data_IF_673699391228
#
_entry.id   IF_673699391228
#
_cell.length_a   1.000
_cell.length_b   1.000
_cell.length_c   1.000
_cell.angle_alpha   90.00
_cell.angle_beta   90.00
_cell.angle_gamma   90.00
#
_symmetry.space_group_name_H-M   'P 1'
#
loop_
_entity.id
_entity.type
_entity.pdbx_description
1 polymer ?
#
# COMPACT_ATOMS: atom_id res chain seq x y z
N UNK A 1 -6.50 -53.63 2.63
CA UNK A 1 -6.88 -52.63 2.48
C UNK A 1 -6.30 -50.85 3.75
N UNK A 2 -6.45 -51.85 4.78
CA UNK A 2 -5.78 -50.47 5.85
C UNK A 2 -4.39 -49.83 5.67
N UNK A 3 -3.56 -50.56 4.77
CA UNK A 3 -2.49 -50.17 4.39
C UNK A 3 -2.19 -48.96 3.48
N UNK A 4 -3.17 -48.38 2.63
CA UNK A 4 -3.03 -47.39 1.38
C UNK A 4 -4.06 -46.45 2.36
N UNK A 5 -4.75 -46.56 3.25
CA UNK A 5 -5.25 -45.51 3.76
C UNK A 5 -4.37 -44.84 5.08
N UNK A 6 -3.36 -45.90 5.22
CA UNK A 6 -2.09 -44.87 6.64
C UNK A 6 -1.38 -44.64 5.51
N UNK A 7 -1.17 -44.82 4.22
CA UNK A 7 -0.12 -43.86 3.47
C UNK A 7 -0.39 -42.77 2.72
N UNK A 8 -2.01 -42.58 2.59
CA UNK A 8 -2.59 -41.78 2.06
C UNK A 8 -2.37 -40.08 3.04
N UNK A 9 -2.64 -41.39 4.31
CA UNK A 9 -2.32 -39.78 6.01
C UNK A 9 -1.36 -39.42 5.61
N UNK A 10 -0.49 -39.70 5.37
CA UNK A 10 1.32 -39.08 6.08
C UNK A 10 1.44 -38.45 4.02
N UNK A 11 1.01 -38.27 3.07
CA UNK A 11 0.91 -37.95 2.09
C UNK A 11 0.19 -36.24 2.58
N UNK A 12 -0.30 -36.49 2.91
CA UNK A 12 -1.36 -35.18 3.36
C UNK A 12 -1.23 -34.24 4.44
N UNK A 13 -0.11 -34.87 5.44
CA UNK A 13 0.74 -34.40 6.04
C UNK A 13 2.13 -33.41 5.94
N UNK A 14 2.32 -34.18 4.86
CA UNK A 14 3.69 -33.68 4.38
C UNK A 14 3.41 -32.28 3.26
N UNK A 15 2.18 -31.92 2.97
CA UNK A 15 1.51 -31.01 2.10
C UNK A 15 1.57 -29.41 2.83
N UNK A 16 1.26 -29.81 4.55
CA UNK A 16 1.05 -28.82 5.17
C UNK A 16 2.33 -27.61 5.48
N UNK A 17 3.59 -27.98 5.39
CA UNK A 17 4.70 -27.51 5.49
C UNK A 17 4.88 -26.05 4.65
N UNK A 18 3.87 -25.85 3.99
CA UNK A 18 4.30 -24.53 2.85
C UNK A 18 4.09 -23.60 3.88
N UNK A 19 5.02 -23.15 4.67
CA UNK A 19 4.43 -22.68 6.09
C UNK A 19 5.07 -20.68 5.55
N UNK A 20 4.34 -20.18 4.63
CA UNK A 20 4.80 -18.57 4.74
C UNK A 20 6.06 -18.17 4.27
N UNK A 21 7.04 -18.77 3.61
CA UNK A 21 8.26 -17.97 2.90
C UNK A 21 7.74 -17.03 1.77
N UNK A 22 6.39 -16.60 1.96
CA UNK A 22 6.23 -15.28 1.11
C UNK A 22 7.38 -13.87 0.92
N UNK A 23 8.34 -14.44 -0.19
CA UNK A 23 9.13 -13.49 -0.40
C UNK A 23 8.57 -12.47 -0.54
N UNK A 24 8.63 -11.35 0.40
CA UNK A 24 8.44 -9.88 0.63
C UNK A 24 8.97 -9.52 -0.44
N UNK A 25 7.52 -9.19 -1.75
CA UNK A 25 7.47 -8.10 -2.23
C UNK A 25 8.29 -6.71 -2.65
N UNK A 26 8.82 -5.91 -3.24
CA UNK A 26 9.53 -4.72 -3.79
C UNK A 26 7.82 -3.89 -3.75
N UNK A 27 7.87 -3.17 -2.55
CA UNK A 27 6.33 -2.25 -2.29
C UNK A 27 7.05 -0.91 -3.11
N UNK A 28 6.77 -0.94 -4.37
CA UNK A 28 7.14 0.59 -5.26
C UNK A 28 5.60 1.46 -5.26
N UNK A 29 6.41 2.58 -4.30
CA UNK A 29 6.14 4.14 -4.29
C UNK A 29 5.45 4.48 -5.48
N UNK A 30 6.26 4.80 -6.85
CA UNK A 30 6.12 5.01 -7.73
C UNK A 30 5.32 4.82 -8.74
N UNK A 31 4.16 3.80 -8.32
CA UNK A 31 3.42 3.10 -9.14
C UNK A 31 1.88 3.74 -8.23
N UNK A 32 2.04 4.21 -7.65
CA UNK A 32 0.88 4.94 -6.62
C UNK A 32 0.83 6.47 -7.76
N UNK A 33 1.78 7.05 -7.87
CA UNK A 33 1.56 7.98 -8.46
C UNK A 33 1.20 7.76 -10.01
N UNK A 34 2.21 6.59 -10.67
CA UNK A 34 1.41 6.76 -12.16
C UNK A 34 0.14 6.78 -12.14
N UNK A 35 -0.96 6.06 -11.38
CA UNK A 35 -2.33 5.81 -11.85
C UNK A 35 -3.15 6.72 -11.38
N UNK A 36 -2.51 8.20 -11.21
CA UNK A 36 -3.70 9.29 -10.89
C UNK A 36 -2.80 10.51 -11.70
N UNK A 37 -3.64 11.01 -12.80
CA UNK A 37 -4.00 12.09 -13.71
C UNK A 37 -3.77 13.14 -13.07
N UNK A 38 -2.69 14.70 -12.73
CA UNK A 38 -2.79 15.75 -11.92
C UNK A 38 -4.41 16.18 -12.93
N UNK A 39 -4.80 16.62 -12.09
CA UNK A 39 -6.20 17.40 -12.26
C UNK A 39 -5.75 18.61 -12.23
N UNK A 40 -5.24 19.57 -13.40
CA UNK A 40 -5.01 21.02 -13.36
C UNK A 40 -5.68 21.99 -12.25
N UNK A 41 -4.87 23.27 -12.73
CA UNK A 41 -4.42 24.30 -11.57
C UNK A 41 -4.35 24.02 -10.40
N UNK A 42 -4.21 23.04 -9.64
CA UNK A 42 -4.50 22.86 -8.02
C UNK A 42 -3.24 21.76 -7.94
N UNK A 43 -2.46 21.77 -8.85
CA UNK A 43 -1.43 20.28 -8.99
C UNK A 43 -0.57 21.17 -7.99
N UNK A 44 -0.21 22.09 -7.25
CA UNK A 44 1.13 22.29 -6.34
C UNK A 44 0.57 21.78 -5.19
N UNK A 45 -0.83 21.77 -4.57
CA UNK A 45 -1.24 21.34 -3.10
C UNK A 45 -1.66 19.94 -3.28
N UNK A 46 -1.89 19.51 -4.58
CA UNK A 46 -1.94 18.04 -4.24
C UNK A 46 -0.89 17.45 -4.59
N UNK A 47 0.23 17.76 -5.57
CA UNK A 47 1.33 17.17 -5.22
C UNK A 47 1.97 17.15 -4.04
N UNK A 48 2.13 18.30 -3.43
CA UNK A 48 2.43 18.61 -1.69
C UNK A 48 2.13 17.09 -1.22
N UNK A 49 0.40 17.20 -1.38
CA UNK A 49 -0.12 16.29 -0.53
C UNK A 49 0.46 14.95 -0.96
N UNK A 50 0.61 14.72 -2.09
CA UNK A 50 0.90 13.27 -2.61
C UNK A 50 2.45 12.94 -1.99
N UNK A 51 3.37 13.69 -2.17
CA UNK A 51 4.78 13.64 -1.50
C UNK A 51 4.53 13.71 -0.26
N UNK A 52 3.83 14.25 0.89
CA UNK A 52 3.59 14.53 2.33
C UNK A 52 3.17 12.76 2.70
N UNK A 53 2.61 11.99 1.81
CA UNK A 53 1.83 10.60 1.93
C UNK A 53 2.97 9.64 1.61
N UNK A 54 3.43 10.15 0.41
CA UNK A 54 4.30 8.82 -0.10
C UNK A 54 6.07 8.97 0.43
N UNK A 55 6.12 10.03 1.26
CA UNK A 55 7.64 10.51 2.22
C UNK A 55 7.19 9.55 3.14
N UNK A 56 7.18 9.54 3.87
CA UNK A 56 6.54 8.36 4.84
C UNK A 56 6.11 6.56 4.49
N UNK A 57 5.65 6.03 3.45
CA UNK A 57 5.54 5.43 2.74
C UNK A 57 7.07 4.75 2.34
N UNK A 58 7.10 5.62 1.95
CA UNK A 58 8.99 5.26 0.87
C UNK A 58 9.76 4.72 2.04
N UNK A 59 9.83 5.99 3.22
CA UNK A 59 11.04 5.64 4.51
C UNK A 59 10.67 4.09 5.15
N UNK A 60 9.38 4.06 5.31
CA UNK A 60 8.55 2.90 6.09
C UNK A 60 9.38 1.22 5.07
N UNK A 61 8.90 1.56 3.77
CA UNK A 61 9.18 0.55 2.90
C UNK A 61 10.91 0.35 2.36
N UNK A 62 11.56 1.02 3.26
CA UNK A 62 12.74 1.12 2.61
C UNK A 62 13.97 0.62 4.17
N UNK A 63 13.02 0.94 5.33
CA UNK A 63 13.15 0.56 7.00
C UNK A 63 12.70 -0.84 6.74
N UNK A 64 11.92 -1.69 6.07
CA UNK A 64 11.21 -2.87 6.00
C UNK A 64 12.28 -3.92 5.36
N UNK A 65 12.29 -3.12 3.86
CA UNK A 65 13.72 -4.27 3.42
C UNK A 65 15.08 -4.36 3.97
N UNK A 66 15.42 -3.09 4.79
CA UNK A 66 16.79 -3.27 5.43
C UNK A 66 16.84 -4.47 6.60
N UNK A 67 15.44 -4.19 7.19
CA UNK A 67 15.20 -5.15 8.27
C UNK A 67 15.13 -6.75 7.60
N UNK A 68 14.86 -6.53 6.79
CA UNK A 68 14.47 -8.40 5.90
C UNK A 68 15.64 -8.81 5.32
N UNK A 69 16.44 -7.56 4.79
CA UNK A 69 18.12 -8.53 4.24
C UNK A 69 19.24 -8.83 5.70
N UNK A 70 18.82 -7.79 6.72
CA UNK A 70 19.23 -8.08 8.11
C UNK A 70 18.87 -9.43 8.65
N UNK A 71 17.48 -9.68 8.67
CA UNK A 71 17.54 -11.14 9.23
C UNK A 71 17.75 -12.58 8.16
N UNK A 72 17.45 -12.18 7.06
CA UNK A 72 18.09 -13.03 5.94
C UNK A 72 19.67 -13.21 6.18
N UNK A 73 20.46 -12.08 6.52
CA UNK A 73 21.77 -12.39 6.59
C UNK A 73 21.72 -13.27 8.23
N UNK A 74 21.32 -12.42 9.07
CA UNK A 74 21.37 -13.37 10.67
C UNK A 74 20.29 -14.85 10.66
N UNK A 75 19.54 -15.06 9.92
CA UNK A 75 19.47 -16.29 9.80
C UNK A 75 20.23 -17.46 9.00
N UNK A 76 21.17 -16.40 8.14
CA UNK A 76 22.20 -17.58 7.61
C UNK A 76 23.42 -17.61 8.35
N UNK A 77 23.62 -16.75 8.99
CA UNK A 77 25.03 -16.85 9.93
C UNK A 77 24.65 -17.82 11.15
N UNK A 78 23.90 -18.41 11.27
CA UNK A 78 23.21 -19.41 12.22
C UNK A 78 22.90 -18.90 13.64
N UNK A 79 23.22 -17.65 13.41
CA UNK A 79 22.91 -16.65 15.38
C UNK A 79 21.91 -16.61 15.79
N UNK A 80 20.63 -17.02 15.08
CA UNK A 80 19.20 -16.64 15.52
C UNK A 80 18.53 -18.10 16.52
N UNK A 81 18.19 -17.89 17.53
CA UNK A 81 17.41 -19.20 18.36
C UNK A 81 16.33 -19.59 17.42
N UNK A 82 15.58 -19.82 17.39
CA UNK A 82 14.44 -20.61 16.52
C UNK A 82 13.38 -19.59 17.27
N UNK A 83 12.92 -19.66 18.45
CA UNK A 83 12.32 -18.23 19.04
C UNK A 83 12.18 -16.72 18.42
N UNK A 84 13.78 -16.62 18.03
CA UNK A 84 14.25 -15.55 17.89
C UNK A 84 13.73 -15.29 16.33
N UNK A 85 14.06 -16.61 15.59
CA UNK A 85 13.69 -16.25 14.05
C UNK A 85 11.96 -16.28 14.14
N UNK A 86 11.34 -17.08 14.93
CA UNK A 86 9.36 -16.65 14.83
C UNK A 86 9.44 -15.40 15.06
N UNK A 87 10.12 -14.72 16.32
CA UNK A 87 9.43 -13.31 16.60
C UNK A 87 9.98 -12.60 15.63
N UNK A 88 11.02 -12.13 15.36
CA UNK A 88 11.37 -11.67 13.18
C UNK A 88 10.38 -12.04 12.27
N UNK A 89 10.39 -12.96 11.82
CA UNK A 89 9.22 -13.43 11.24
C UNK A 89 7.65 -12.88 11.51
N UNK A 90 7.21 -13.06 12.45
CA UNK A 90 6.18 -12.54 13.13
C UNK A 90 6.13 -10.58 12.86
N UNK A 91 7.17 -10.35 12.93
CA UNK A 91 7.27 -8.93 13.56
C UNK A 91 7.15 -8.62 12.01
N UNK A 92 8.36 -8.97 10.80
CA UNK A 92 7.96 -8.55 9.22
C UNK A 92 7.09 -8.78 8.26
N UNK A 93 5.90 -9.83 8.81
CA UNK A 93 4.80 -10.37 8.64
C UNK A 93 3.94 -8.80 8.67
N UNK A 94 3.64 -8.98 9.92
CA UNK A 94 3.01 -7.24 10.36
C UNK A 94 3.44 -6.04 10.09
N UNK A 95 4.48 -5.87 9.93
CA UNK A 95 5.25 -5.16 8.97
C UNK A 95 4.69 -4.77 7.73
N UNK A 96 4.85 -6.01 6.93
CA UNK A 96 4.29 -5.99 5.78
C UNK A 96 2.62 -5.92 5.78
N UNK A 97 1.86 -6.19 6.14
CA UNK A 97 0.48 -5.76 6.63
C UNK A 97 0.36 -4.19 6.58
N UNK A 98 0.94 -3.89 7.38
CA UNK A 98 0.80 -2.79 7.99
C UNK A 98 1.50 -1.16 6.23
N UNK A 99 2.07 -1.71 6.02
CA UNK A 99 2.81 -1.28 4.33
C UNK A 99 1.16 -1.45 3.53
N UNK A 100 1.03 -2.73 3.49
CA UNK A 100 -0.37 -3.21 2.51
C UNK A 100 -1.37 -1.84 3.06
N UNK A 101 -1.80 -1.70 4.07
CA UNK A 101 -2.77 -1.25 4.62
C UNK A 101 -2.47 0.63 4.40
N UNK A 102 -1.33 0.47 5.12
CA UNK A 102 -0.69 2.34 4.38
C UNK A 102 -0.70 2.70 3.04
N UNK A 103 -0.39 1.84 2.27
CA UNK A 103 -0.92 1.94 0.59
C UNK A 103 -2.27 1.98 -0.32
N UNK A 104 -3.03 1.43 0.81
CA UNK A 104 -4.82 1.91 0.51
C UNK A 104 -5.22 2.75 1.01
N UNK A 105 -4.73 2.87 2.44
CA UNK A 105 -5.05 4.57 2.62
C UNK A 105 -4.48 5.53 1.82
N UNK A 106 -3.24 5.20 1.23
CA UNK A 106 -2.83 7.02 0.47
C UNK A 106 -3.69 6.60 -0.91
N UNK A 107 -3.97 5.21 -1.56
CA UNK A 107 -4.93 5.70 -2.91
C UNK A 107 -6.03 6.10 -2.29
N UNK A 108 -6.76 5.74 -0.96
CA UNK A 108 -8.30 6.19 -0.99
C UNK A 108 -8.12 7.66 -0.73
N UNK A 109 -6.74 8.05 -0.04
CA UNK A 109 -6.89 9.73 0.47
C UNK A 109 -6.58 10.69 -0.57
N UNK A 110 -5.64 10.19 -1.62
CA UNK A 110 -5.25 10.54 -3.05
C UNK A 110 -6.70 10.87 -4.13
N UNK A 111 -7.69 9.59 -3.85
CA UNK A 111 -9.13 9.67 -4.44
C UNK A 111 -9.76 10.53 -3.80
N UNK A 112 -10.28 10.47 -2.50
CA UNK A 112 -10.62 11.74 -1.61
C UNK A 112 -10.48 12.97 -2.16
N UNK A 113 -9.35 13.56 -2.24
CA UNK A 113 -8.56 15.19 -2.47
C UNK A 113 -9.06 15.30 -3.93
N UNK A 114 -9.01 14.14 -4.60
CA UNK A 114 -9.62 14.84 -5.87
C UNK A 114 -10.95 14.98 -6.31
N UNK A 115 -11.65 14.20 -5.82
CA UNK A 115 -13.26 14.29 -6.31
C UNK A 115 -13.33 15.59 -5.05
N UNK A 116 -12.94 16.30 -4.25
CA UNK A 116 -12.93 17.49 -3.94
C UNK A 116 -13.10 18.01 -4.61
N UNK A 117 -11.49 18.03 -5.33
CA UNK A 117 -11.28 19.36 -6.53
C UNK A 117 -12.05 19.24 -7.65
N UNK A 118 -12.63 17.89 -8.27
CA UNK A 118 -13.48 17.73 -8.99
C UNK A 118 -15.25 18.67 -8.14
N UNK A 119 -15.68 18.48 -7.47
CA UNK A 119 -16.58 18.72 -6.94
C UNK A 119 -16.51 20.70 -7.01
N UNK A 120 -15.34 21.01 -6.14
CA UNK A 120 -15.05 22.38 -6.35
C UNK A 120 -15.25 23.06 -7.60
N UNK A 121 -14.29 22.53 -8.87
CA UNK A 121 -14.40 23.04 -10.04
C UNK A 121 -16.06 22.86 -10.65
N UNK A 122 -16.70 22.19 -10.17
CA UNK A 122 -18.49 22.15 -10.59
C UNK A 122 -18.86 23.07 -10.29
N UNK A 123 -19.14 23.20 -9.10
CA UNK A 123 -19.43 24.09 -8.00
C UNK A 123 -19.21 25.57 -8.88
N UNK A 124 -17.59 25.70 -9.20
CA UNK A 124 -17.56 27.35 -9.44
C UNK A 124 -17.56 27.65 -11.40
N UNK A 125 -17.97 25.96 -11.69
CA UNK A 125 -18.02 26.45 -13.35
C UNK A 125 -19.61 26.62 -13.32
N UNK A 126 -20.67 26.26 -12.14
CA UNK A 126 -22.18 26.31 -12.25
C UNK A 126 -22.12 27.91 -11.70
N UNK A 127 -21.77 28.15 -10.35
CA UNK A 127 -21.64 30.01 -10.14
C UNK A 127 -21.61 30.87 -11.26
N UNK A 128 -20.21 30.39 -11.97
CA UNK A 128 -19.99 31.43 -13.07
C UNK A 128 -20.86 31.70 -14.31
N UNK A 129 -21.41 30.50 -14.66
CA UNK A 129 -22.60 30.84 -15.71
C UNK A 129 -24.00 31.30 -15.16
N UNK A 130 -24.69 31.10 -13.87
CA UNK A 130 -25.43 31.44 -13.43
C UNK A 130 -24.80 33.37 -13.13
N UNK A 131 -23.73 33.25 -12.72
CA UNK A 131 -23.84 34.89 -13.02
C UNK A 131 -23.58 36.02 -14.08
N UNK A 132 -23.47 34.96 -15.73
CA UNK A 132 -23.09 35.98 -16.14
C UNK A 132 -25.12 35.78 -17.00
N UNK A 133 -25.68 34.54 -16.92
CA UNK A 133 -27.16 35.02 -17.30
C UNK A 133 -27.57 35.83 -16.08
N UNK A 134 -27.51 36.17 -14.76
CA UNK A 134 -28.03 37.47 -14.51
C UNK A 134 -27.77 38.97 -14.49
N UNK A 135 -26.36 38.86 -15.24
CA UNK A 135 -26.37 40.22 -15.87
C UNK A 135 -27.08 40.96 -17.18
N UNK A 136 -27.36 39.53 -18.45
CA UNK A 136 -28.33 40.06 -19.53
C UNK A 136 -29.85 40.13 -18.76
N UNK A 137 -30.27 39.47 -17.83
CA UNK A 137 -31.95 39.73 -17.31
C UNK A 137 -31.93 41.46 -16.48
N UNK A 138 -31.16 42.34 -16.60
CA UNK A 138 -32.19 43.56 -15.75
C UNK A 138 -31.94 44.96 -17.24
N UNK A 139 -33.35 45.04 -17.80
CA UNK A 139 -33.32 46.48 -18.51
C UNK A 139 -32.96 47.49 -18.02
#
# INVERSE_FOLDING_TARGET
MNKLILFSLVIFMAASQQSSAQKFGHVNSALIIQGHPLIGPANTELEAFQKGLLDPFDAQSKAFEARYRAYVEEANSGTLSQIAQQNKQVALQTEQDSLNTLQEQIKFKVMQKENHFYSLFSLRSTVSSRSSARKDIIP
#
